data_IF_434445162080
#
_entry.id   IF_434445162080
#
_cell.length_a   1.000
_cell.length_b   1.000
_cell.length_c   1.000
_cell.angle_alpha   90.00
_cell.angle_beta   90.00
_cell.angle_gamma   90.00
#
_symmetry.space_group_name_H-M   'P 1'
#
loop_
_entity.id
_entity.type
_entity.pdbx_description
1 polymer ?
#
# COMPACT_ATOMS: atom_id res chain seq x y z
N UNK A 1 3.15 -12.17 5.83
CA UNK A 1 2.28 -12.64 4.37
C UNK A 1 3.06 -12.33 3.31
N UNK A 2 3.62 -13.17 2.12
CA UNK A 2 4.02 -12.27 0.86
C UNK A 2 4.04 -11.59 0.19
N UNK A 3 4.43 -10.64 -0.04
CA UNK A 3 4.10 -9.39 -1.04
C UNK A 3 3.68 -9.64 -2.33
N UNK A 4 4.05 -10.86 -3.44
CA UNK A 4 3.18 -11.65 -4.12
C UNK A 4 1.82 -12.04 -3.70
N UNK A 5 1.79 -12.94 -2.88
CA UNK A 5 0.02 -13.46 -2.45
C UNK A 5 -0.86 -11.76 -2.26
N UNK A 6 -0.41 -10.92 -1.51
CA UNK A 6 -1.15 -9.60 -1.33
C UNK A 6 -1.48 -9.08 -2.46
N UNK A 7 -0.49 -8.84 -3.23
CA UNK A 7 -0.84 -8.32 -5.29
C UNK A 7 -1.36 -9.28 -5.37
N UNK A 8 -1.85 -10.79 -5.58
CA UNK A 8 -2.48 -11.77 -6.49
C UNK A 8 -3.86 -11.75 -5.68
N UNK A 9 -4.13 -10.72 -4.60
CA UNK A 9 -5.23 -10.91 -3.63
C UNK A 9 -6.10 -9.27 -4.07
N UNK A 10 -5.39 -8.39 -3.69
CA UNK A 10 -5.79 -6.96 -4.37
C UNK A 10 -6.20 -6.74 -5.91
N UNK A 11 -5.41 -7.80 -7.14
CA UNK A 11 -5.76 -7.45 -8.32
C UNK A 11 -7.32 -8.92 -8.38
N UNK A 12 -7.38 -9.60 -7.42
CA UNK A 12 -8.48 -10.75 -7.60
C UNK A 12 -9.80 -10.06 -7.81
N UNK A 13 -10.38 -9.68 -9.10
CA UNK A 13 -12.03 -9.42 -9.18
C UNK A 13 -12.73 -10.15 -8.57
N UNK A 14 -12.18 -11.80 -8.57
CA UNK A 14 -13.59 -12.92 -7.44
C UNK A 14 -13.57 -11.96 -5.71
N UNK A 15 -12.87 -11.05 -5.26
CA UNK A 15 -12.97 -10.94 -3.74
C UNK A 15 -13.98 -8.88 -3.88
N UNK A 16 -14.01 -9.36 -3.12
CA UNK A 16 -15.05 -7.45 -2.50
C UNK A 16 -13.76 -6.77 -2.61
N UNK A 17 -14.28 -5.29 -2.78
CA UNK A 17 -13.32 -4.23 -3.11
C UNK A 17 -12.77 -4.07 -1.82
N UNK A 18 -13.29 -4.41 -1.00
CA UNK A 18 -12.54 -3.77 0.58
C UNK A 18 -11.40 -4.97 0.65
N UNK A 19 -11.95 -6.36 0.44
CA UNK A 19 -10.37 -6.96 0.83
C UNK A 19 -9.69 -6.55 -0.28
N UNK A 20 -9.85 -6.07 -1.35
CA UNK A 20 -8.42 -5.97 -2.53
C UNK A 20 -7.99 -4.81 -1.95
N UNK A 21 -8.62 -3.71 -1.59
CA UNK A 21 -7.95 -2.54 -0.90
C UNK A 21 -7.17 -3.10 0.05
N UNK A 22 -7.58 -3.09 1.19
CA UNK A 22 -7.12 -3.83 2.16
C UNK A 22 -5.67 -5.07 2.00
N UNK A 23 -5.71 -5.38 0.74
CA UNK A 23 -4.60 -6.78 0.23
C UNK A 23 -3.28 -5.53 -0.34
N UNK A 24 -3.81 -4.44 -0.77
CA UNK A 24 -3.14 -3.42 -1.20
C UNK A 24 -2.40 -2.73 -0.28
N UNK A 25 -2.63 -2.48 0.65
CA UNK A 25 -2.06 -1.64 1.78
C UNK A 25 -1.37 -2.96 2.21
N UNK A 26 -1.97 -3.91 2.87
CA UNK A 26 -1.06 -4.98 3.56
C UNK A 26 0.51 -5.21 2.35
N UNK A 27 0.17 -5.27 1.40
CA UNK A 27 1.02 -5.08 0.49
C UNK A 27 2.46 -4.44 0.35
N UNK A 28 2.19 -3.00 0.54
CA UNK A 28 2.34 -1.22 1.09
C UNK A 28 3.37 -1.90 2.66
N UNK A 29 2.49 -2.57 3.52
CA UNK A 29 3.49 -2.35 4.55
C UNK A 29 4.15 -3.78 4.48
N UNK A 30 4.10 -5.14 4.20
CA UNK A 30 5.14 -5.69 3.79
C UNK A 30 6.10 -5.39 3.06
N UNK A 31 6.23 -4.41 2.06
CA UNK A 31 7.26 -3.91 1.28
C UNK A 31 8.44 -2.99 2.39
N UNK A 32 7.60 -2.14 3.41
CA UNK A 32 7.84 -1.46 4.38
C UNK A 32 8.57 -1.43 5.28
N UNK A 33 8.85 -2.87 6.11
CA UNK A 33 8.35 -3.34 7.76
C UNK A 33 9.99 -4.30 7.76
N UNK A 34 10.90 -4.23 6.20
CA UNK A 34 12.24 -4.52 6.34
C UNK A 34 12.87 -3.30 7.20
N UNK A 35 12.39 -1.83 7.47
CA UNK A 35 12.83 -0.56 7.36
C UNK A 35 12.45 -0.35 9.05
N UNK A 36 11.61 -0.37 9.59
CA UNK A 36 11.17 -0.51 10.84
C UNK A 36 9.56 0.42 10.87
N UNK A 37 9.12 1.71 11.43
CA UNK A 37 7.50 1.71 11.39
C UNK A 37 7.33 2.13 10.02
N UNK A 38 6.06 1.67 9.70
CA UNK A 38 5.79 2.43 8.34
C UNK A 38 5.83 3.75 7.68
N UNK A 39 5.40 4.75 9.43
CA UNK A 39 6.16 5.73 8.97
C UNK A 39 7.45 6.64 8.70
N UNK A 40 8.29 5.82 9.47
CA UNK A 40 9.46 6.44 9.15
C UNK A 40 9.94 5.12 8.02
N UNK A 41 9.83 4.32 7.43
CA UNK A 41 9.80 3.40 6.23
C UNK A 41 9.25 4.58 4.82
N UNK A 42 8.14 4.91 4.91
CA UNK A 42 7.43 5.93 4.02
C UNK A 42 8.61 7.49 4.06
N UNK A 43 8.98 7.77 5.19
CA UNK A 43 9.96 9.15 5.48
C UNK A 43 11.15 8.21 4.46
N UNK A 44 11.71 7.31 4.94
CA UNK A 44 12.80 7.06 4.07
C UNK A 44 12.53 6.90 2.32
N UNK A 45 11.32 6.87 1.61
CA UNK A 45 10.84 6.03 0.63
C UNK A 45 10.49 7.37 -0.51
N UNK A 46 10.81 8.79 -0.09
CA UNK A 46 10.82 10.11 -0.83
C UNK A 46 10.09 10.19 -1.75
N UNK A 47 8.81 9.19 -1.09
CA UNK A 47 7.07 9.58 -1.56
C UNK A 47 6.93 10.68 -2.27
N UNK A 48 6.14 11.30 -3.26
CA UNK A 48 5.43 12.54 -3.28
C UNK A 48 4.54 12.51 -2.57
N UNK A 49 4.48 14.12 -2.10
CA UNK A 49 3.43 14.05 -1.01
C UNK A 49 2.03 13.76 -1.64
N UNK A 50 1.71 13.40 -2.18
CA UNK A 50 0.22 12.93 -2.78
C UNK A 50 0.51 11.59 -2.40
N UNK A 51 1.37 10.54 -3.04
CA UNK A 51 1.46 9.37 -2.49
C UNK A 51 1.42 8.71 -1.32
N UNK A 52 2.35 9.84 -0.19
CA UNK A 52 2.25 9.79 1.07
C UNK A 52 1.38 10.19 1.74
N UNK A 53 0.45 10.60 1.42
CA UNK A 53 -1.21 11.32 1.66
C UNK A 53 -1.93 9.99 1.51
N UNK A 54 -2.14 9.40 0.20
CA UNK A 54 -2.66 8.71 -0.44
C UNK A 54 -2.52 6.98 0.91
N UNK A 55 -1.48 6.64 0.89
CA UNK A 55 -1.01 5.30 2.22
C UNK A 55 -1.43 6.36 3.21
N UNK A 56 -1.66 7.37 3.94
CA UNK A 56 -2.07 7.77 4.92
C UNK A 56 -3.36 7.12 5.18
N UNK A 57 -4.34 8.00 4.18
CA UNK A 57 -5.81 7.53 3.95
C UNK A 57 -6.40 6.07 3.94
N UNK A 58 -5.22 5.51 3.41
CA UNK A 58 -5.26 3.70 3.07
C UNK A 58 -5.23 2.94 4.58
N UNK A 59 -3.89 3.83 5.50
CA UNK A 59 -3.99 3.24 6.77
C UNK A 59 -4.95 3.55 7.98
N UNK A 60 -5.62 4.94 7.97
CA UNK A 60 -6.63 5.51 8.70
C UNK A 60 -7.63 4.41 8.54
N UNK A 61 -8.05 4.21 6.95
CA UNK A 61 -9.17 3.19 6.99
C UNK A 61 -9.22 1.65 7.41
N UNK A 62 -7.74 1.44 7.20
CA UNK A 62 -7.61 0.08 7.46
C UNK A 62 -7.87 -0.08 9.21
N UNK A 63 -7.43 1.49 9.79
CA UNK A 63 -7.22 0.70 11.33
C UNK A 63 -8.80 1.17 11.66
N UNK A 64 -9.37 1.91 11.52
CA UNK A 64 -10.45 2.51 11.69
C UNK A 64 -12.07 2.08 11.04
N UNK A 65 -11.70 1.56 9.80
CA UNK A 65 -12.90 1.49 9.40
C UNK A 65 -13.21 -0.01 8.55
N UNK A 66 -12.35 -0.47 8.11
CA UNK A 66 -12.10 -2.07 7.25
C UNK A 66 -12.89 -2.87 8.40
N UNK A 67 -13.54 -3.56 7.64
CA UNK A 67 -14.19 -3.72 5.85
C UNK A 67 -14.82 -3.10 5.51
N UNK A 68 -15.44 -2.20 6.12
CA UNK A 68 -16.68 -1.53 5.85
C UNK A 68 -16.32 -0.36 4.62
N UNK A 69 -17.44 0.37 4.28
CA UNK A 69 -17.03 1.64 3.32
C UNK A 69 -17.99 2.80 4.08
N UNK A 70 -17.60 4.05 3.40
CA UNK A 70 -16.97 3.99 2.05
C UNK A 70 -15.24 3.97 1.93
N UNK A 71 -15.10 3.07 1.00
CA UNK A 71 -13.78 3.15 0.84
C UNK A 71 -12.93 4.16 0.27
N UNK A 72 -11.50 4.76 1.10
CA UNK A 72 -10.34 5.62 0.63
C UNK A 72 -10.17 5.83 -1.03
N UNK A 73 -10.13 4.72 -1.89
CA UNK A 73 -10.33 4.79 -3.14
C UNK A 73 -10.49 3.44 -3.74
N UNK A 74 -10.58 3.30 -4.74
CA UNK A 74 -11.24 1.86 -5.88
C UNK A 74 -9.81 0.69 -5.62
N UNK A 75 -10.04 -0.49 -6.23
CA UNK A 75 -9.29 -1.08 -5.81
C UNK A 75 -8.32 -1.42 -6.93
N UNK A 76 -8.37 -0.43 -8.09
CA UNK A 76 -7.19 0.23 -9.32
C UNK A 76 -6.32 1.33 -8.69
N UNK A 77 -6.98 2.29 -8.09
CA UNK A 77 -5.90 3.06 -7.63
C UNK A 77 -5.02 2.43 -6.28
N UNK A 78 -5.37 1.58 -5.61
CA UNK A 78 -4.81 0.83 -4.58
C UNK A 78 -3.78 0.13 -4.91
N UNK A 79 -3.70 -0.44 -6.00
CA UNK A 79 -2.83 -1.59 -6.74
C UNK A 79 -1.75 -0.72 -7.23
N UNK A 80 -2.44 0.83 -7.85
CA UNK A 80 -1.26 1.34 -8.49
C UNK A 80 -0.33 2.07 -7.78
N UNK A 81 -1.18 2.76 -6.43
CA UNK A 81 -0.12 2.87 -5.75
C UNK A 81 0.64 1.95 -4.49
N UNK A 82 0.31 0.69 -4.34
CA UNK A 82 1.59 -0.04 -4.49
C UNK A 82 2.76 -0.42 -5.34
N UNK A 83 2.48 0.16 -6.53
CA UNK A 83 3.64 -0.31 -7.72
C UNK A 83 4.11 1.12 -7.48
N UNK A 84 3.53 1.87 -7.67
CA UNK A 84 4.39 3.48 -7.10
C UNK A 84 5.47 3.62 -5.99
N UNK A 85 5.02 2.78 -4.84
CA UNK A 85 5.49 3.13 -3.66
C UNK A 85 6.96 1.95 -3.73
N UNK A 86 6.52 1.02 -4.26
CA UNK A 86 7.49 -0.22 -4.83
C UNK A 86 8.60 -0.05 -5.78
N UNK A 87 8.41 0.61 -7.10
CA UNK A 87 9.42 1.65 -8.02
C UNK A 87 10.29 2.26 -6.84
N UNK A 88 10.07 3.24 -6.08
CA UNK A 88 10.47 4.75 -5.27
C UNK A 88 11.62 3.30 -4.25
N UNK A 89 10.94 2.38 -3.78
CA UNK A 89 12.12 1.83 -3.28
C UNK A 89 13.05 0.71 -3.77
N UNK A 90 12.59 0.69 -5.01
CA UNK A 90 13.73 -0.05 -5.85
C UNK A 90 14.69 1.04 -6.85
N UNK A 91 14.14 2.31 -6.34
CA UNK A 91 14.95 3.22 -7.70
C UNK A 91 16.03 3.74 -6.10
N UNK A 92 15.57 3.61 -4.86
CA UNK A 92 16.27 4.26 -3.03
C UNK A 92 17.30 3.69 -3.63
N UNK A 93 16.91 1.86 -3.86
CA UNK A 93 18.73 1.10 -3.45
C UNK A 93 19.49 1.48 -4.36
N UNK A 94 19.19 2.13 -5.96
CA UNK A 94 20.65 1.92 -6.69
C UNK A 94 21.27 3.31 -6.75
N UNK A 95 21.67 4.11 -5.29
CA UNK A 95 22.42 5.26 -5.07
C UNK A 95 23.54 5.16 -4.18
N UNK A 96 23.80 3.71 -4.12
CA UNK A 96 25.34 3.46 -3.15
C UNK A 96 26.55 3.43 -4.43
#
# INVERSE_FOLDING_TARGET
MRYENLMRDARNEALTESTRVRAAFDAIYACCTSVGSLAESLESLALSQRDSALVGELRDWVWHVAPMGPLPMSPSEAVALVERVRNNMRGNRCSE
#
